data_IF_097540768637
#
_entry.id   IF_097540768637
#
_cell.length_a   1.000
_cell.length_b   1.000
_cell.length_c   1.000
_cell.angle_alpha   90.00
_cell.angle_beta   90.00
_cell.angle_gamma   90.00
#
_symmetry.space_group_name_H-M   'P 1'
#
loop_
_entity.id
_entity.type
_entity.pdbx_description
1 polymer ?
#
# COMPACT_ATOMS: atom_id res chain seq x y z
N UNK A 1 25.28 -14.68 -10.06
CA UNK A 1 24.51 -13.88 -10.00
C UNK A 1 23.00 -13.62 -9.19
N UNK A 2 22.75 -14.02 -8.36
CA UNK A 2 20.90 -13.74 -8.79
C UNK A 2 20.60 -12.51 -8.32
N UNK A 3 19.63 -11.94 -8.99
CA UNK A 3 18.83 -10.69 -9.08
C UNK A 3 17.83 -10.79 -7.84
N UNK A 4 17.71 -9.70 -7.63
CA UNK A 4 16.94 -9.04 -6.53
C UNK A 4 15.61 -9.40 -7.32
N UNK A 5 14.12 -10.02 -7.03
CA UNK A 5 13.00 -9.87 -7.21
C UNK A 5 11.87 -9.48 -6.55
N UNK A 6 11.04 -8.74 -7.70
CA UNK A 6 9.88 -7.89 -6.78
C UNK A 6 9.21 -8.53 -6.44
N UNK A 7 8.74 -8.53 -4.99
CA UNK A 7 7.58 -9.08 -4.36
C UNK A 7 5.88 -9.13 -5.12
N UNK A 8 5.46 -9.83 -5.65
CA UNK A 8 4.34 -9.68 -6.67
C UNK A 8 3.16 -9.52 -5.24
N UNK A 9 2.75 -10.06 -4.48
CA UNK A 9 1.96 -10.43 -3.52
C UNK A 9 1.98 -8.64 -2.65
N UNK A 10 2.84 -8.23 -2.42
CA UNK A 10 3.08 -6.64 -2.52
C UNK A 10 2.77 -5.78 -3.30
N UNK A 11 2.85 -6.12 -4.69
CA UNK A 11 2.53 -4.73 -5.63
C UNK A 11 1.23 -5.13 -5.78
N UNK A 12 0.37 -6.81 -5.86
CA UNK A 12 -0.83 -6.71 -6.14
C UNK A 12 -1.81 -6.11 -4.96
N UNK A 13 -1.34 -6.09 -4.01
CA UNK A 13 -1.61 -4.88 -2.52
C UNK A 13 -1.54 -3.52 -2.25
N UNK A 14 -0.40 -3.22 -3.23
CA UNK A 14 -0.20 -1.85 -3.50
C UNK A 14 -1.15 -0.80 -4.41
N UNK A 15 -1.17 0.16 -4.41
CA UNK A 15 -0.80 0.88 -5.89
C UNK A 15 0.03 2.25 -5.32
N UNK A 16 0.91 2.75 -6.50
CA UNK A 16 1.81 3.32 -6.28
C UNK A 16 1.69 4.47 -7.52
N UNK A 17 1.67 5.91 -7.09
CA UNK A 17 1.22 6.88 -7.69
C UNK A 17 2.26 7.80 -8.88
N UNK A 18 1.84 7.93 -9.72
CA UNK A 18 3.09 8.43 -10.55
C UNK A 18 4.21 9.58 -9.59
N UNK A 19 3.57 10.43 -8.65
CA UNK A 19 3.86 11.22 -7.50
C UNK A 19 4.81 10.18 -6.64
N UNK A 20 4.97 8.75 -6.80
CA UNK A 20 5.80 7.88 -5.97
C UNK A 20 4.92 7.49 -4.00
N UNK A 21 3.70 8.06 -4.12
CA UNK A 21 2.66 8.11 -3.27
C UNK A 21 2.41 6.68 -3.33
N UNK A 22 2.33 5.69 -2.03
CA UNK A 22 1.79 4.39 -1.92
C UNK A 22 0.45 4.56 -0.81
N UNK A 23 -0.30 4.13 -1.97
CA UNK A 23 -1.68 3.88 -1.50
C UNK A 23 -2.25 2.55 -1.41
N UNK A 24 -3.07 2.03 -0.23
CA UNK A 24 -3.58 1.09 0.59
C UNK A 24 -5.22 1.14 0.98
N UNK A 25 -5.06 -0.03 0.60
CA UNK A 25 -6.99 -0.36 1.33
C UNK A 25 -6.81 -0.36 2.68
N UNK A 26 -7.49 -0.23 3.41
CA UNK A 26 -8.07 -0.98 4.98
C UNK A 26 -8.35 -1.75 5.18
N UNK A 27 -7.70 -2.63 6.56
CA UNK A 27 -8.14 -4.06 6.45
C UNK A 27 -9.51 -4.24 7.16
N UNK A 28 -9.84 -5.18 7.46
CA UNK A 28 -11.21 -5.91 7.63
C UNK A 28 -12.39 -5.64 6.92
N UNK A 29 -12.52 -5.58 5.98
CA UNK A 29 -13.45 -5.36 5.18
C UNK A 29 -14.14 -6.66 4.05
N UNK A 30 -13.77 -7.35 4.19
CA UNK A 30 -14.09 -9.28 3.44
C UNK A 30 -15.26 -9.51 4.04
N UNK A 31 -15.40 -9.63 5.51
CA UNK A 31 -16.53 -10.25 6.23
C UNK A 31 -17.31 -9.31 7.32
N UNK A 32 -18.27 -9.81 7.80
CA UNK A 32 -18.95 -8.86 8.98
C UNK A 32 -18.93 -7.37 9.21
N UNK A 33 -19.31 -6.80 7.76
CA UNK A 33 -19.72 -5.47 7.68
C UNK A 33 -20.80 -4.90 7.88
N UNK A 34 -22.20 -5.94 8.42
CA UNK A 34 -23.14 -5.52 8.85
C UNK A 34 -23.36 -5.08 9.92
N UNK A 35 -22.01 -5.12 11.09
CA UNK A 35 -21.66 -4.56 12.76
C UNK A 35 -21.22 -3.38 12.07
N UNK A 36 -20.89 -2.63 11.25
CA UNK A 36 -20.34 -1.16 10.61
C UNK A 36 -21.18 -0.18 10.24
N UNK A 37 -21.17 0.84 10.95
CA UNK A 37 -21.42 1.81 10.22
C UNK A 37 -20.83 2.30 9.07
N UNK A 38 -22.26 2.84 8.07
CA UNK A 38 -21.88 2.97 6.42
C UNK A 38 -21.09 4.22 6.51
N UNK A 39 -20.51 4.92 7.25
CA UNK A 39 -19.86 6.19 7.54
C UNK A 39 -18.43 5.27 7.37
N UNK A 40 -17.89 4.13 8.84
CA UNK A 40 -16.94 3.43 8.81
C UNK A 40 -16.74 2.70 7.59
N UNK A 41 -17.58 2.06 6.76
CA UNK A 41 -17.33 1.07 5.97
C UNK A 41 -17.20 1.85 4.74
N UNK A 42 -17.34 2.80 4.24
CA UNK A 42 -17.01 4.18 3.37
C UNK A 42 -15.25 4.46 3.28
N UNK A 43 -15.15 4.68 4.85
CA UNK A 43 -13.76 5.00 5.50
C UNK A 43 -12.86 4.07 5.13
N UNK A 44 -13.46 3.07 5.17
CA UNK A 44 -12.20 1.85 5.12
C UNK A 44 -11.88 1.03 3.58
N UNK A 45 -13.23 1.43 2.79
CA UNK A 45 -13.04 0.84 1.33
C UNK A 45 -12.67 2.12 0.38
N UNK A 46 -11.80 3.13 0.98
CA UNK A 46 -11.28 4.45 -0.03
C UNK A 46 -9.65 3.87 0.35
N UNK A 47 -8.95 4.20 -0.86
CA UNK A 47 -7.58 4.02 -0.67
C UNK A 47 -7.31 5.04 -0.24
N UNK A 48 -6.30 4.67 0.91
CA UNK A 48 -5.22 5.68 2.05
C UNK A 48 -3.69 5.91 1.64
N UNK A 49 -3.07 7.03 1.75
CA UNK A 49 -1.73 7.02 1.79
C UNK A 49 -1.40 6.36 2.60
N UNK A 50 -0.55 5.54 2.64
CA UNK A 50 0.74 5.12 4.07
C UNK A 50 1.25 6.33 4.39
N UNK A 51 1.40 6.59 5.47
CA UNK A 51 2.79 7.30 6.05
C UNK A 51 3.60 6.85 6.95
N UNK A 52 3.28 5.78 7.19
CA UNK A 52 4.79 5.43 8.16
C UNK A 52 5.55 5.16 7.62
N UNK A 53 6.74 5.66 7.94
CA UNK A 53 8.10 5.46 7.45
C UNK A 53 8.79 4.33 7.20
N UNK A 54 8.83 3.52 8.38
CA UNK A 54 9.29 2.39 8.38
C UNK A 54 8.69 1.17 7.48
N UNK A 55 7.18 1.40 7.07
CA UNK A 55 6.63 0.70 5.96
C UNK A 55 7.80 1.18 4.50
N UNK A 56 7.74 2.28 4.77
CA UNK A 56 8.20 2.64 3.04
C UNK A 56 9.60 2.54 2.70
N UNK A 57 10.33 2.44 4.25
CA UNK A 57 11.65 1.65 3.70
C UNK A 57 11.51 0.64 3.32
N UNK A 58 11.17 -0.51 3.97
CA UNK A 58 10.73 -1.92 3.66
C UNK A 58 10.08 -1.99 2.14
N UNK A 59 9.29 -1.82 2.13
CA UNK A 59 8.37 -1.31 0.39
C UNK A 59 9.67 -0.84 -0.60
N UNK A 60 10.53 -0.10 -0.30
CA UNK A 60 11.74 0.09 -1.40
C UNK A 60 12.85 -0.80 -1.41
N UNK A 61 13.17 -1.53 -0.68
CA UNK A 61 13.70 -3.19 -0.53
C UNK A 61 13.17 -4.09 -1.00
N UNK A 62 11.89 -4.01 -1.04
CA UNK A 62 11.00 -5.13 -1.42
C UNK A 62 10.44 -5.27 -2.98
N UNK A 63 10.90 -3.85 -3.81
CA UNK A 63 10.28 -3.58 -4.80
C UNK A 63 11.44 -2.48 -5.51
N UNK A 64 12.52 -3.09 -6.17
CA UNK A 64 13.54 -2.62 -6.53
C UNK A 64 13.22 -1.98 -8.07
N UNK A 65 12.26 -2.84 -8.67
CA UNK A 65 12.48 -2.43 -10.01
C UNK A 65 11.01 -1.73 -10.40
N UNK A 66 10.35 -1.37 -9.74
CA UNK A 66 9.08 -0.42 -9.84
C UNK A 66 9.99 0.97 -10.32
N UNK A 67 9.91 1.02 -11.46
CA UNK A 67 10.39 2.49 -11.86
C UNK A 67 10.05 3.53 -11.60
N UNK A 68 9.33 3.97 -10.54
CA UNK A 68 8.93 5.11 -9.49
C UNK A 68 9.69 5.23 -8.32
N UNK A 69 10.43 6.30 -7.98
CA UNK A 69 11.05 6.62 -7.11
C UNK A 69 9.70 6.62 -5.51
N UNK A 70 9.96 5.78 -4.94
CA UNK A 70 9.38 5.91 -3.41
C UNK A 70 9.66 7.19 -2.35
N UNK A 71 8.96 8.36 -2.48
CA UNK A 71 9.60 9.30 -1.53
C UNK A 71 9.37 8.77 -0.23
N UNK A 72 9.89 9.09 0.78
CA UNK A 72 9.48 8.73 2.14
C UNK A 72 9.13 10.14 2.49
N UNK A 73 9.43 11.02 2.21
CA UNK A 73 9.51 12.44 2.46
C UNK A 73 8.53 13.33 1.76
N UNK A 74 7.35 13.56 2.53
CA UNK A 74 6.68 14.60 2.86
C UNK A 74 5.71 14.20 4.01
#
# INVERSE_FOLDING_TARGET
MPKIKTRKSLLKRLKITKTGKVLKKNVRLGHLNSKLSDAARRRKNTFRQQTNSGHLKLFKQLIPNSGIKLNPEK
#
